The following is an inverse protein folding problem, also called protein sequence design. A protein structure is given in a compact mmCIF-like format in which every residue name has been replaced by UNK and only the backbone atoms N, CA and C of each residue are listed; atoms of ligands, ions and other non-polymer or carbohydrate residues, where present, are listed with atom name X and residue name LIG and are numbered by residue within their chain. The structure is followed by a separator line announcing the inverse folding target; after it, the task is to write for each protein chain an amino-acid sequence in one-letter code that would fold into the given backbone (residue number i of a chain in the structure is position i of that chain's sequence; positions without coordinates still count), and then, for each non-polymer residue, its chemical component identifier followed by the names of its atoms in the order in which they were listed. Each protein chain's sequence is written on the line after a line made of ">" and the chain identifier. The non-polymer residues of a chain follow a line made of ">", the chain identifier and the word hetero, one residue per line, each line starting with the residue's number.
data_IF_187896181865
#
_entry.id   IF_187896181865
#
_cell.length_a   1.000
_cell.length_b   1.000
_cell.length_c   1.000
_cell.angle_alpha   90.00
_cell.angle_beta   90.00
_cell.angle_gamma   90.00
#
_symmetry.space_group_name_H-M   'P 1'
#
loop_
_entity.id
_entity.type
_entity.pdbx_description
1 polymer ?
#
# COMPACT_ATOMS: atom_id res chain seq x y z
N UNK A 1 -10.17 -21.36 9.78
CA UNK A 1 -9.96 -19.96 8.70
C UNK A 1 -11.50 -19.85 9.28
N UNK A 2 -11.06 -18.16 9.02
CA UNK A 2 -12.27 -17.58 9.62
C UNK A 2 -12.26 -16.08 8.20
N UNK A 3 -13.26 -16.36 6.71
CA UNK A 3 -13.45 -15.89 6.19
C UNK A 3 -14.39 -14.80 6.26
N UNK A 4 -14.54 -13.51 6.44
CA UNK A 4 -15.34 -12.71 6.62
C UNK A 4 -16.01 -11.85 5.14
N UNK A 5 -14.64 -11.98 4.17
CA UNK A 5 -14.37 -11.25 2.82
C UNK A 5 -16.09 -10.93 2.06
N UNK A 6 -17.22 -11.71 2.26
CA UNK A 6 -18.09 -11.72 1.98
C UNK A 6 -19.33 -11.04 2.62
N UNK A 7 -19.16 -10.87 4.19
CA UNK A 7 -20.14 -10.08 4.85
C UNK A 7 -20.19 -8.70 4.56
N UNK A 8 -20.56 -7.92 3.52
CA UNK A 8 -20.85 -6.40 3.13
C UNK A 8 -21.92 -5.52 4.60
N UNK A 9 -22.75 -6.73 4.83
CA UNK A 9 -23.28 -5.86 5.97
C UNK A 9 -23.06 -6.62 7.61
N UNK A 10 -21.93 -6.90 8.17
CA UNK A 10 -21.68 -7.53 8.67
C UNK A 10 -21.41 -6.16 9.98
N UNK A 11 -22.03 -6.16 11.14
CA UNK A 11 -22.29 -4.80 11.87
C UNK A 11 -22.21 -4.98 13.07
N UNK A 12 -21.76 -6.22 13.54
CA UNK A 12 -21.16 -7.00 15.12
C UNK A 12 -20.10 -7.53 14.71
N UNK A 13 -19.27 -7.88 15.41
CA UNK A 13 -18.32 -8.96 16.03
C UNK A 13 -18.43 -8.73 17.27
N UNK A 14 -18.40 -9.86 18.72
CA UNK A 14 -18.04 -9.92 19.81
C UNK A 14 -16.99 -9.86 20.19
N UNK A 15 -16.34 -8.77 21.54
CA UNK A 15 -14.88 -8.84 21.79
C UNK A 15 -14.68 -10.05 21.98
N UNK A 16 -13.41 -10.43 22.22
CA UNK A 16 -12.41 -11.63 21.99
C UNK A 16 -13.04 -13.21 21.39
N UNK A 17 -13.67 -12.78 20.26
CA UNK A 17 -14.21 -13.87 19.42
C UNK A 17 -13.35 -14.21 18.94
N UNK A 18 -12.42 -13.50 18.23
CA UNK A 18 -11.41 -13.67 16.77
C UNK A 18 -10.21 -13.90 17.61
N UNK A 19 -9.96 -13.37 18.64
CA UNK A 19 -8.83 -14.10 19.73
C UNK A 19 -9.42 -15.28 20.28
N UNK A 20 -10.06 -15.91 20.47
CA UNK A 20 -10.83 -16.77 21.24
C UNK A 20 -9.65 -18.40 19.99
N UNK A 21 -9.99 -17.87 18.90
CA UNK A 21 -9.61 -18.74 17.97
C UNK A 21 -7.64 -18.75 17.65
N UNK A 22 -6.88 -19.57 19.04
CA UNK A 22 -6.18 -19.46 19.43
C UNK A 22 -5.16 -20.65 17.71
N UNK A 23 -5.75 -21.31 17.46
CA UNK A 23 -5.06 -21.86 15.88
C UNK A 23 -5.55 -21.41 14.67
N UNK A 24 -6.38 -20.30 14.70
CA UNK A 24 -6.59 -19.53 13.69
C UNK A 24 -5.07 -19.12 12.80
N UNK A 25 -5.34 -19.83 11.37
CA UNK A 25 -4.09 -19.54 10.39
C UNK A 25 -4.58 -18.87 9.30
N UNK A 26 -5.57 -18.48 9.01
CA UNK A 26 -6.11 -17.63 7.95
C UNK A 26 -7.45 -16.50 8.31
N UNK A 27 -7.31 -15.40 8.81
CA UNK A 27 -8.36 -14.33 8.54
C UNK A 27 -8.32 -13.51 7.08
N UNK A 28 -9.74 -13.34 6.87
CA UNK A 28 -9.90 -12.68 5.89
C UNK A 28 -10.91 -11.74 5.97
N UNK A 29 -10.94 -10.29 5.76
CA UNK A 29 -11.95 -9.54 6.08
C UNK A 29 -11.70 -8.01 5.08
N UNK A 30 -13.04 -7.72 3.83
CA UNK A 30 -12.48 -6.88 3.07
C UNK A 30 -13.29 -5.58 3.51
N UNK A 31 -14.43 -5.38 4.42
CA UNK A 31 -14.52 -4.18 4.91
C UNK A 31 -15.52 -4.00 6.52
N UNK A 32 -15.54 -2.88 6.33
CA UNK A 32 -16.08 -2.30 7.98
C UNK A 32 -17.48 -1.73 7.71
N UNK A 33 -18.49 -2.16 8.43
CA UNK A 33 -19.67 -1.34 8.83
C UNK A 33 -19.70 -0.47 9.84
N UNK A 34 -18.93 0.72 9.40
CA UNK A 34 -19.00 1.49 10.80
C UNK A 34 -20.47 1.67 11.09
N UNK A 35 -20.75 1.41 12.19
CA UNK A 35 -22.17 1.83 13.22
C UNK A 35 -21.28 2.10 14.69
N UNK A 36 -21.60 3.27 14.61
CA UNK A 36 -21.38 3.68 15.99
C UNK A 36 -22.73 3.52 17.23
N UNK A 37 -22.87 3.01 17.92
CA UNK A 37 -23.88 2.50 18.33
C UNK A 37 -23.55 2.72 19.76
N UNK A 38 -22.08 3.18 19.74
CA UNK A 38 -21.83 3.27 21.65
C UNK A 38 -21.40 1.30 21.94
N UNK A 39 -21.66 0.27 21.41
CA UNK A 39 -21.67 -0.95 22.08
C UNK A 39 -19.94 -1.28 21.98
N UNK A 40 -19.53 -1.09 23.39
CA UNK A 40 -18.17 -1.43 23.53
C UNK A 40 -18.00 -2.63 23.86
N UNK A 41 -18.91 -4.25 23.63
CA UNK A 41 -18.33 -5.44 23.23
C UNK A 41 -18.45 -5.74 21.52
N UNK A 42 -18.61 -4.57 21.07
CA UNK A 42 -18.39 -4.86 19.04
C UNK A 42 -16.99 -4.11 18.92
N UNK A 43 -16.17 -5.41 18.20
CA UNK A 43 -15.22 -5.31 17.74
C UNK A 43 -15.09 -3.74 17.17
N UNK A 44 -16.04 -3.64 15.69
CA UNK A 44 -16.52 -3.08 14.92
C UNK A 44 -16.62 -1.31 15.64
N UNK A 45 -16.64 -1.35 16.50
CA UNK A 45 -17.03 0.01 16.89
C UNK A 45 -15.98 0.95 17.00
N UNK A 46 -14.62 0.99 17.24
CA UNK A 46 -13.33 1.27 17.46
C UNK A 46 -12.54 1.19 16.22
N UNK A 47 -13.61 1.06 14.72
CA UNK A 47 -13.14 0.61 13.79
C UNK A 47 -11.80 -0.33 13.37
N UNK A 48 -11.03 -0.24 12.44
CA UNK A 48 -9.55 -1.77 12.16
C UNK A 48 -8.91 -1.46 13.40
N UNK A 49 -8.58 -0.58 14.82
CA UNK A 49 -7.84 -0.44 15.28
C UNK A 49 -8.35 -2.03 16.17
N UNK A 50 -9.61 -1.91 16.82
CA UNK A 50 -9.84 -3.02 17.89
C UNK A 50 -9.93 -4.20 16.89
N UNK A 51 -9.93 -4.47 15.79
CA UNK A 51 -9.95 -5.74 14.88
C UNK A 51 -8.02 -5.90 15.34
N UNK A 52 -7.38 -4.84 14.67
CA UNK A 52 -5.71 -5.27 15.22
C UNK A 52 -5.41 -5.83 16.18
N UNK A 53 -6.27 -4.98 17.50
CA UNK A 53 -5.87 -5.73 18.61
C UNK A 53 -5.99 -7.10 18.95
N UNK A 54 -7.70 -7.50 18.73
CA UNK A 54 -8.23 -9.07 18.76
C UNK A 54 -7.06 -9.74 18.05
N UNK A 55 -6.56 -9.65 16.53
CA UNK A 55 -5.56 -10.46 15.68
C UNK A 55 -4.48 -10.80 16.18
N UNK A 56 -3.60 -9.75 17.34
CA UNK A 56 -2.71 -9.38 17.85
C UNK A 56 -2.41 -10.71 18.83
N UNK A 57 -3.28 -11.10 19.44
CA UNK A 57 -3.48 -12.42 20.47
C UNK A 57 -3.25 -13.71 19.71
N UNK A 58 -3.11 -13.47 18.24
CA UNK A 58 -3.05 -14.77 17.68
C UNK A 58 -1.77 -14.93 17.07
N UNK A 59 -1.14 -16.48 16.96
CA UNK A 59 0.59 -16.51 16.93
C UNK A 59 0.16 -17.59 15.92
N UNK A 60 -0.54 -18.46 15.65
CA UNK A 60 -0.67 -19.13 14.09
C UNK A 60 -0.67 -18.57 12.74
N UNK A 61 -1.06 -17.33 12.64
CA UNK A 61 -1.80 -16.75 11.50
C UNK A 61 -0.40 -16.68 10.22
N UNK A 62 -1.11 -17.23 8.98
CA UNK A 62 -0.34 -17.22 7.56
C UNK A 62 -0.40 -16.52 7.15
N UNK A 63 -1.76 -16.47 6.43
CA UNK A 63 -2.72 -15.49 5.99
C UNK A 63 -3.51 -14.88 6.34
N UNK A 64 -3.06 -13.16 6.17
CA UNK A 64 -3.89 -12.06 6.89
C UNK A 64 -4.73 -11.37 5.62
N UNK A 65 -6.05 -10.86 5.71
CA UNK A 65 -6.46 -10.09 5.14
C UNK A 65 -7.32 -9.40 5.44
N UNK A 66 -7.40 -7.60 5.80
CA UNK A 66 -7.59 -6.82 7.02
C UNK A 66 -8.31 -5.86 5.63
N UNK A 67 -9.42 -4.77 6.76
CA UNK A 67 -10.30 -3.87 5.55
C UNK A 67 -9.39 -2.92 5.69
N UNK A 68 -9.25 -1.34 5.00
CA UNK A 68 -8.63 -0.61 4.81
C UNK A 68 -7.49 0.22 5.96
N UNK A 69 -6.61 0.55 6.19
CA UNK A 69 -6.43 1.30 7.55
C UNK A 69 -6.66 2.76 7.55
N UNK A 70 -7.25 3.49 8.17
CA UNK A 70 -7.66 5.18 7.76
C UNK A 70 -7.26 5.73 8.31
N UNK A 71 -6.38 5.07 9.55
CA UNK A 71 -5.75 6.30 10.25
C UNK A 71 -3.85 5.92 10.82
N UNK A 72 -2.89 6.95 11.09
CA UNK A 72 -1.70 6.59 11.76
C UNK A 72 -1.75 5.46 12.38
N UNK A 73 -2.20 5.74 13.84
CA UNK A 73 -2.26 5.26 15.05
C UNK A 73 -2.65 3.61 14.19
N UNK A 74 -3.67 3.62 13.69
CA UNK A 74 -3.91 2.04 13.24
C UNK A 74 -2.60 1.64 12.35
N UNK A 75 -2.05 2.31 11.42
CA UNK A 75 -1.53 1.68 10.91
C UNK A 75 0.56 0.95 11.72
N UNK A 76 0.40 2.14 12.68
CA UNK A 76 1.68 1.79 13.67
C UNK A 76 1.29 0.66 14.67
N UNK A 77 0.01 0.24 14.75
CA UNK A 77 -0.43 -0.53 15.54
C UNK A 77 -0.11 -1.85 14.62
N UNK A 78 -0.52 -2.21 13.72
CA UNK A 78 -0.57 -2.93 12.72
C UNK A 78 1.05 -3.24 12.51
N UNK A 79 1.82 -2.24 12.33
CA UNK A 79 3.17 -2.33 12.31
C UNK A 79 4.36 -2.49 13.21
N UNK A 80 4.09 -2.42 13.99
CA UNK A 80 4.54 -3.01 16.12
C UNK A 80 4.45 -4.25 15.96
N UNK A 81 3.39 -5.07 14.91
CA UNK A 81 3.46 -6.56 14.99
C UNK A 81 4.24 -7.29 13.75
N UNK A 82 5.13 -7.76 14.37
CA UNK A 82 5.97 -8.80 13.16
C UNK A 82 5.37 -9.88 12.50
N UNK A 83 4.35 -10.31 12.92
CA UNK A 83 3.50 -11.33 12.51
C UNK A 83 2.57 -10.99 11.38
N UNK A 84 1.98 -9.85 11.96
CA UNK A 84 1.28 -8.98 10.44
C UNK A 84 2.18 -8.15 9.27
N UNK A 85 3.36 -8.38 9.49
CA UNK A 85 4.47 -8.04 8.29
C UNK A 85 4.78 -9.06 7.55
N UNK A 86 4.89 -10.75 7.71
CA UNK A 86 5.20 -11.80 8.03
C UNK A 86 4.05 -12.61 7.04
N UNK A 87 2.43 -11.84 6.92
CA UNK A 87 1.25 -13.16 6.52
C UNK A 87 0.20 -12.20 5.73
N UNK A 88 0.64 -10.98 5.91
CA UNK A 88 -0.01 -10.40 4.97
C UNK A 88 -0.03 -9.40 3.28
N UNK A 89 -0.70 -10.05 2.52
CA UNK A 89 -0.07 -10.10 1.09
C UNK A 89 -0.47 -8.46 0.55
N UNK A 90 -1.71 -8.22 1.31
CA UNK A 90 -2.39 -6.95 0.25
C UNK A 90 -2.56 -6.08 1.82
N UNK A 91 -1.67 -4.45 1.50
CA UNK A 91 -1.94 -3.50 2.13
C UNK A 91 -3.21 -2.00 1.81
N UNK A 92 -3.97 -1.55 2.10
CA UNK A 92 -4.69 -0.66 1.73
C UNK A 92 -4.70 0.03 2.56
N UNK A 93 -4.29 1.45 2.16
CA UNK A 93 -4.31 2.79 3.30
C UNK A 93 -5.53 3.88 2.42
N UNK A 94 -6.52 4.25 3.55
CA UNK A 94 -6.88 5.32 3.17
C UNK A 94 -7.50 6.70 3.94
N UNK A 95 -7.62 7.62 3.27
CA UNK A 95 -7.86 8.95 4.11
C UNK A 95 -6.28 9.11 5.09
N UNK A 96 -5.52 9.18 4.93
CA UNK A 96 -4.46 9.68 5.57
C UNK A 96 -4.52 11.15 5.14
N UNK A 97 -4.58 11.96 6.12
CA UNK A 97 -4.74 13.31 5.96
C UNK A 97 -3.55 13.94 7.59
N UNK A 98 -2.45 13.48 7.54
CA UNK A 98 -1.36 13.75 8.77
C UNK A 98 0.02 13.45 8.05
N UNK A 99 0.34 14.91 8.42
CA UNK A 99 1.89 15.39 7.52
C UNK A 99 2.98 14.48 8.45
N UNK A 100 2.73 13.46 9.67
CA UNK A 100 3.68 12.56 10.48
C UNK A 100 4.22 11.64 9.33
N UNK A 101 4.92 11.88 8.80
CA UNK A 101 6.62 10.94 8.47
C UNK A 101 5.90 9.49 8.83
N UNK A 102 5.63 8.06 8.23
CA UNK A 102 5.46 7.05 8.89
C UNK A 102 6.91 6.57 9.00
N UNK A 103 6.46 6.03 10.34
CA UNK A 103 7.70 6.03 11.04
C UNK A 103 7.97 4.80 10.64
N UNK A 104 8.89 4.72 9.57
CA UNK A 104 9.37 3.32 8.76
C UNK A 104 9.44 2.50 9.59
N UNK A 105 9.14 1.40 9.51
CA UNK A 105 9.49 0.04 10.31
C UNK A 105 10.41 -0.05 9.81
N UNK A 106 11.52 -0.79 10.89
CA UNK A 106 12.72 -0.99 10.74
C UNK A 106 13.07 -2.36 9.67
N UNK A 107 12.36 -3.04 9.68
CA UNK A 107 12.04 -4.41 8.71
C UNK A 107 11.60 -4.54 7.88
N UNK A 108 11.43 -4.56 6.11
CA UNK A 108 10.59 -5.40 5.19
C UNK A 108 10.18 -6.31 5.23
N UNK A 109 9.42 -6.02 4.81
CA UNK A 109 7.35 -6.46 4.45
C UNK A 109 7.46 -7.51 3.38
N UNK A 110 8.18 -8.69 3.67
CA UNK A 110 8.37 -9.98 2.59
C UNK A 110 7.36 -10.44 2.22
N UNK A 111 6.11 -11.05 2.59
CA UNK A 111 4.40 -11.12 2.17
C UNK A 111 3.83 -10.06 1.74
N UNK A 112 4.27 -8.67 1.83
CA UNK A 112 3.68 -7.82 1.22
C UNK A 112 3.82 -7.76 -0.42
N UNK A 113 2.56 -8.08 -1.26
CA UNK A 113 3.10 -8.02 -2.98
C UNK A 113 1.82 -7.25 -3.53
N UNK A 114 0.69 -6.93 -2.68
CA UNK A 114 -0.18 -5.48 -3.22
C UNK A 114 -0.17 -4.34 -2.28
N UNK A 115 -0.24 -3.19 -2.78
CA UNK A 115 -0.41 -1.83 -1.96
C UNK A 115 -1.19 -1.03 -3.21
N UNK A 116 -2.23 -0.95 -2.21
CA UNK A 116 -3.30 0.36 -2.81
C UNK A 116 -3.11 1.71 -1.51
N UNK A 117 -2.97 2.45 -2.12
CA UNK A 117 -3.26 3.82 -1.20
C UNK A 117 -4.51 4.63 -2.16
N UNK A 118 -5.36 5.29 -1.01
CA UNK A 118 -6.90 5.94 -2.16
C UNK A 118 -6.75 7.05 -1.02
N UNK A 119 -7.46 8.37 -1.72
CA UNK A 119 -7.55 9.29 -0.73
C UNK A 119 -6.98 9.91 0.37
N UNK A 120 -5.72 9.81 0.26
CA UNK A 120 -4.40 9.94 1.63
C UNK A 120 -4.19 11.65 0.87
N UNK A 121 -4.59 12.78 1.40
CA UNK A 121 -4.42 13.80 0.25
C UNK A 121 -3.45 14.70 1.02
N UNK A 122 -2.48 14.32 2.31
CA UNK A 122 -1.82 15.49 2.84
C UNK A 122 -0.36 14.41 2.31
N UNK A 123 -0.51 13.19 1.78
CA UNK A 123 0.73 12.25 1.39
C UNK A 123 1.11 12.50 0.19
N UNK A 124 3.14 13.18 0.66
CA UNK A 124 3.41 13.87 -0.63
C UNK A 124 4.01 12.88 -1.13
N UNK A 125 4.71 11.31 -0.81
CA UNK A 125 5.17 10.65 -1.23
C UNK A 125 4.96 9.57 -0.65
N UNK A 126 5.40 7.87 -1.09
CA UNK A 126 5.34 6.65 -0.59
C UNK A 126 6.64 5.87 -0.72
N UNK A 127 7.60 6.87 -0.12
CA UNK A 127 8.84 6.42 -0.49
C UNK A 127 9.03 4.70 0.60
N UNK A 128 8.22 4.82 1.51
CA UNK A 128 8.34 3.24 2.41
C UNK A 128 8.34 2.22 1.42
N UNK A 129 7.30 2.89 0.06
CA UNK A 129 7.24 1.55 -0.93
C UNK A 129 8.84 0.48 -0.79
N UNK A 130 9.70 0.96 -0.67
CA UNK A 130 11.13 0.44 -0.67
C UNK A 130 11.29 -0.64 0.24
N UNK A 131 10.74 -0.58 1.15
CA UNK A 131 10.70 -1.44 2.38
C UNK A 131 9.78 -2.90 1.30
N UNK A 132 9.13 -2.99 0.52
CA UNK A 132 7.83 -4.11 -0.34
C UNK A 132 8.70 -4.66 -1.26
N UNK A 133 10.09 -5.29 -1.19
CA UNK A 133 10.33 -5.84 -2.74
C UNK A 133 9.79 -6.79 -2.82
N UNK A 134 8.96 -7.31 -2.42
CA UNK A 134 8.02 -8.35 -3.41
C UNK A 134 6.59 -7.62 -3.89
N UNK A 135 6.47 -6.15 -4.06
CA UNK A 135 5.78 -5.54 -4.46
C UNK A 135 5.27 -5.69 -6.13
N UNK A 136 4.18 -6.87 -6.23
CA UNK A 136 3.96 -6.94 -7.72
C UNK A 136 2.83 -6.04 -8.35
N UNK A 137 1.82 -5.34 -7.22
CA UNK A 137 0.66 -4.51 -7.81
C UNK A 137 0.70 -3.17 -6.47
N UNK A 138 0.54 -1.96 -7.60
CA UNK A 138 0.99 -0.57 -6.52
C UNK A 138 -0.46 0.42 -7.50
N UNK A 139 -1.18 0.57 -6.69
CA UNK A 139 -2.70 1.26 -7.23
C UNK A 139 -2.76 2.62 -6.26
N UNK A 140 -2.30 3.73 -6.74
CA UNK A 140 -2.92 5.04 -6.54
C UNK A 140 -3.48 6.20 -6.72
N UNK A 141 -5.08 6.33 -6.14
CA UNK A 141 -5.84 7.07 -6.22
C UNK A 141 -6.34 8.13 -5.43
N UNK A 142 -6.36 9.01 -6.29
CA UNK A 142 -6.98 10.73 -5.37
C UNK A 142 -6.08 10.71 -4.20
N UNK A 143 -4.63 11.03 -4.60
CA UNK A 143 -4.01 11.46 -3.27
C UNK A 143 -3.49 12.45 -4.27
N UNK A 144 -4.40 14.03 -3.80
CA UNK A 144 -3.89 15.26 -4.05
C UNK A 144 -2.66 15.83 -4.01
N UNK A 145 -2.29 16.06 -2.95
CA UNK A 145 -0.51 16.71 -2.80
C UNK A 145 0.23 15.62 -3.02
N UNK A 146 0.11 14.39 -3.78
CA UNK A 146 1.52 13.55 -3.86
C UNK A 146 1.99 13.92 -5.06
N UNK A 147 3.20 14.12 -4.76
CA UNK A 147 4.34 15.10 -5.82
C UNK A 147 5.65 13.95 -6.28
N UNK A 148 5.79 12.59 -5.40
CA UNK A 148 6.49 12.09 -6.35
C UNK A 148 6.24 10.84 -5.39
N UNK A 149 6.06 9.18 -5.72
CA UNK A 149 5.84 8.20 -5.22
C UNK A 149 6.81 7.75 -4.70
N UNK A 150 8.20 7.97 -5.70
CA UNK A 150 9.75 7.39 -4.33
C UNK A 150 10.68 8.98 -4.50
N UNK A 151 10.74 9.23 -3.03
CA UNK A 151 11.35 10.39 -2.78
C UNK A 151 13.11 10.25 -2.93
N UNK A 152 14.10 10.69 -4.22
CA UNK A 152 15.29 9.98 -3.61
C UNK A 152 16.20 10.92 -2.80
N UNK A 153 15.80 11.95 -2.44
CA UNK A 153 15.95 12.80 -0.89
C UNK A 153 15.74 12.11 0.52
N UNK A 154 14.66 11.28 0.50
CA UNK A 154 13.96 10.08 1.67
C UNK A 154 14.41 9.11 1.19
N UNK A 155 14.96 8.29 0.47
CA UNK A 155 15.92 7.41 0.33
C UNK A 155 17.16 7.32 1.48
N UNK A 156 17.62 8.46 1.47
CA UNK A 156 19.21 8.26 1.92
C UNK A 156 18.84 7.86 3.19
N UNK A 157 17.59 8.38 4.12
CA UNK A 157 17.16 8.41 5.55
C UNK A 157 16.51 6.97 5.51
N UNK A 158 15.81 6.14 4.85
CA UNK A 158 15.22 4.97 4.76
C UNK A 158 16.77 3.61 4.77
N UNK A 159 17.64 4.23 3.97
CA UNK A 159 18.58 3.34 3.91
C UNK A 159 19.62 3.45 4.81
N UNK A 160 19.51 4.75 5.53
CA UNK A 160 20.33 4.07 6.57
C UNK A 160 19.68 3.42 7.62
N UNK A 161 18.26 3.83 7.37
CA UNK A 161 17.59 3.32 8.83
C UNK A 161 17.44 1.69 8.61
N UNK A 162 17.42 1.13 7.73
CA UNK A 162 17.57 -0.60 7.29
C UNK A 162 18.88 -1.12 7.03
N UNK A 163 19.77 -0.21 6.84
CA UNK A 163 21.44 -0.95 6.80
C UNK A 163 21.36 -1.41 5.21
N UNK A 164 20.85 -0.83 4.09
CA UNK A 164 20.72 -1.60 2.67
C UNK A 164 21.45 -0.60 1.88
N UNK A 165 22.40 -0.69 1.32
CA UNK A 165 23.13 0.49 0.67
C UNK A 165 22.76 1.21 -0.36
N UNK A 166 21.72 -0.35 -1.33
CA UNK A 166 21.34 0.27 -2.61
C UNK A 166 19.86 -0.80 -2.60
N UNK A 167 18.91 -0.17 -3.13
CA UNK A 167 17.50 -0.41 -3.05
C UNK A 167 17.42 0.24 -4.73
N UNK A 168 17.25 -0.73 -5.37
CA UNK A 168 16.71 -1.27 -6.88
C UNK A 168 15.36 -1.37 -6.36
N UNK A 169 14.39 0.21 -6.46
CA UNK A 169 12.35 -0.52 -6.13
C UNK A 169 11.94 -1.06 -7.40
N UNK A 170 11.13 -1.81 -7.07
CA UNK A 170 10.12 -1.95 -8.16
C UNK A 170 10.63 -3.51 -8.83
N UNK A 171 11.50 -4.07 -8.73
CA UNK A 171 12.18 -5.28 -9.32
C UNK A 171 10.98 -6.13 -9.46
N UNK A 172 9.76 -6.28 -8.80
CA UNK A 172 9.03 -7.33 -8.74
C UNK A 172 7.45 -6.97 -9.41
N UNK A 173 7.29 -5.65 -9.64
CA UNK A 173 6.40 -4.48 -9.94
C UNK A 173 5.87 -4.84 -11.40
N UNK A 174 4.54 -5.34 -11.37
CA UNK A 174 3.62 -6.27 -12.11
C UNK A 174 3.00 -5.28 -13.21
N UNK A 175 2.16 -4.08 -11.90
CA UNK A 175 0.87 -3.57 -12.36
C UNK A 175 1.35 -2.28 -11.64
N UNK A 176 1.55 -0.60 -12.25
CA UNK A 176 1.74 0.51 -11.83
C UNK A 176 0.28 1.16 -12.43
N UNK A 177 -0.96 1.55 -11.29
CA UNK A 177 -2.14 2.29 -11.52
C UNK A 177 -2.12 3.38 -10.75
N UNK A 178 -2.31 4.41 -11.18
CA UNK A 178 -2.00 6.04 -10.79
C UNK A 178 -3.30 6.32 -11.32
N UNK A 179 -4.42 6.94 -10.28
CA UNK A 179 -5.71 7.86 -10.76
C UNK A 179 -5.80 8.60 -10.00
N UNK A 180 -6.74 9.88 -10.62
CA UNK A 180 -6.87 11.34 -10.20
C UNK A 180 -5.95 11.89 -8.79
N UNK A 181 -4.34 11.67 -9.44
CA UNK A 181 -2.85 12.10 -8.86
C UNK A 181 -2.37 13.26 -9.68
N UNK A 182 -3.39 14.59 -9.37
CA UNK A 182 -3.02 15.74 -10.00
C UNK A 182 -1.44 16.24 -9.92
N UNK A 183 -0.66 16.04 -8.93
CA UNK A 183 0.10 16.87 -8.29
C UNK A 183 1.80 16.21 -8.36
N UNK A 184 1.05 14.81 -9.03
CA UNK A 184 2.11 14.19 -9.69
C UNK A 184 3.28 14.22 -10.10
N UNK A 185 4.09 14.95 -10.05
CA UNK A 185 4.94 15.07 -11.60
C UNK A 185 6.57 13.88 -11.52
N UNK A 186 6.49 13.45 -10.65
CA UNK A 186 7.20 11.62 -11.04
C UNK A 186 7.15 10.79 -10.14
N UNK A 187 7.34 9.69 -11.28
CA UNK A 187 7.53 8.57 -9.98
C UNK A 187 8.29 8.07 -9.50
N UNK A 188 9.46 8.35 -10.04
CA UNK A 188 11.01 8.32 -9.78
C UNK A 188 12.09 8.77 -10.38
N UNK A 189 12.85 9.39 -9.94
CA UNK A 189 14.00 10.61 -10.36
C UNK A 189 14.82 9.41 -11.79
N UNK A 190 14.90 8.31 -11.08
CA UNK A 190 15.76 7.88 -12.14
C UNK A 190 15.40 6.76 -13.22
N UNK A 191 15.15 6.20 -14.14
CA UNK A 191 14.69 5.46 -15.42
C UNK A 191 15.02 3.93 -13.97
N UNK A 192 14.00 2.76 -14.21
CA UNK A 192 13.61 2.04 -13.46
C UNK A 192 13.88 0.52 -14.40
N UNK A 193 14.83 -0.12 -13.80
CA UNK A 193 14.66 -1.36 -14.74
C UNK A 193 13.50 -2.26 -15.25
N UNK A 194 12.37 -2.51 -14.00
CA UNK A 194 10.76 -3.05 -14.70
C UNK A 194 10.84 -4.69 -14.93
N UNK A 195 11.96 -5.18 -14.79
CA UNK A 195 11.86 -6.91 -15.23
C UNK A 195 10.38 -7.17 -15.38
N UNK A 196 9.57 -7.14 -14.28
CA UNK A 196 8.45 -7.75 -14.39
C UNK A 196 7.37 -7.21 -14.69
N UNK A 197 7.60 -6.06 -15.43
CA UNK A 197 6.76 -5.06 -15.49
C UNK A 197 5.56 -5.49 -16.82
N UNK A 198 4.06 -5.24 -16.55
CA UNK A 198 3.06 -5.77 -17.31
C UNK A 198 2.32 -4.64 -17.88
N UNK A 199 1.46 -4.00 -16.96
CA UNK A 199 0.49 -2.82 -16.91
C UNK A 199 1.23 -1.83 -16.62
N UNK A 200 0.83 -0.26 -17.17
CA UNK A 200 0.96 1.19 -16.41
C UNK A 200 -0.51 1.52 -17.23
N UNK A 201 -1.24 2.07 -15.77
CA UNK A 201 -2.75 2.33 -16.07
C UNK A 201 -2.61 4.21 -15.58
N UNK A 202 -2.42 4.86 -16.44
CA UNK A 202 -2.86 6.50 -15.87
C UNK A 202 -4.06 7.09 -15.88
N UNK A 203 -4.51 7.77 -15.26
CA UNK A 203 -6.12 8.38 -15.28
C UNK A 203 -6.18 9.71 -14.61
N UNK A 204 -6.53 10.86 -15.23
CA UNK A 204 -6.49 12.21 -14.53
C UNK A 204 -4.86 12.32 -13.34
N UNK A 205 -3.99 12.59 -14.57
CA UNK A 205 -2.42 13.13 -14.01
C UNK A 205 -1.47 13.57 -15.03
N UNK A 206 -2.32 14.80 -14.79
CA UNK A 206 -1.69 16.13 -15.86
C UNK A 206 -0.67 16.41 -15.56
N UNK A 207 -0.05 16.39 -14.07
CA UNK A 207 1.69 16.83 -13.75
C UNK A 207 2.61 15.78 -14.79
N UNK A 208 2.23 14.42 -14.54
CA UNK A 208 3.36 13.56 -14.75
C UNK A 208 3.46 13.37 -16.12
N UNK A 209 4.54 13.76 -16.61
CA UNK A 209 4.89 13.99 -17.78
C UNK A 209 6.05 13.01 -18.18
N UNK A 210 6.87 12.51 -17.72
CA UNK A 210 7.90 11.53 -17.99
C UNK A 210 7.54 10.12 -16.96
N UNK A 211 7.60 8.85 -17.00
CA UNK A 211 8.31 7.71 -17.00
C UNK A 211 9.65 7.00 -16.28
N UNK A 212 9.61 6.81 -15.11
CA UNK A 212 11.10 6.08 -14.83
C UNK A 212 11.34 4.80 -15.81
N UNK A 213 11.27 4.88 -17.54
CA UNK A 213 11.88 3.98 -18.14
C UNK A 213 12.49 4.83 -19.47
N UNK A 214 13.40 3.83 -19.86
CA UNK A 214 14.41 3.76 -20.79
C UNK A 214 14.67 2.95 -21.77
N UNK A 215 15.44 3.06 -22.55
CA UNK A 215 15.72 1.78 -23.94
C UNK A 215 15.76 0.13 -23.13
N UNK A 216 16.50 0.49 -21.75
CA UNK A 216 16.49 -0.92 -21.12
C UNK A 216 15.47 -1.01 -20.03
N UNK A 217 14.79 -0.16 -19.90
CA UNK A 217 13.49 -0.56 -18.93
C UNK A 217 12.50 -1.80 -19.68
N UNK A 218 12.38 -3.07 -18.84
CA UNK A 218 11.25 -3.74 -18.71
C UNK A 218 11.55 -4.54 -20.44
N UNK A 219 13.15 -4.80 -20.62
CA UNK A 219 13.34 -5.70 -22.03
C UNK A 219 12.85 -6.51 -21.49
N UNK A 220 12.56 -7.02 -22.75
CA UNK A 220 11.94 -8.43 -23.07
C UNK A 220 10.10 -8.67 -22.48
N UNK A 221 9.30 -7.85 -21.80
CA UNK A 221 8.26 -7.83 -21.63
C UNK A 221 7.62 -6.98 -22.53
N UNK A 222 6.10 -7.73 -22.77
CA UNK A 222 5.05 -7.29 -23.27
C UNK A 222 4.13 -6.38 -22.70
N UNK A 223 4.51 -5.07 -22.33
CA UNK A 223 4.20 -4.17 -21.54
C UNK A 223 2.67 -3.63 -22.13
N UNK A 224 1.63 -3.43 -21.58
CA UNK A 224 0.43 -2.12 -22.10
C UNK A 224 0.47 -0.90 -21.07
N UNK A 225 0.14 -0.05 -22.15
CA UNK A 225 -0.07 1.23 -20.59
C UNK A 225 -1.28 1.83 -21.51
N UNK A 226 -1.64 2.38 -20.61
CA UNK A 226 -3.27 3.10 -20.60
C UNK A 226 -3.11 4.39 -20.19
N UNK A 227 -3.39 5.15 -20.86
CA UNK A 227 -3.64 6.41 -20.62
C UNK A 227 -4.66 7.62 -21.41
N UNK A 228 -4.98 8.99 -20.96
CA UNK A 228 -5.88 9.54 -21.80
C UNK A 228 -5.07 10.28 -23.04
N UNK A 229 -6.17 10.58 -23.72
CA UNK A 229 -5.09 10.97 -24.80
C UNK A 229 -4.72 12.02 -24.68
N UNK A 230 -5.21 13.01 -24.09
CA UNK A 230 -4.15 14.51 -23.60
C UNK A 230 -3.22 14.02 -22.94
N UNK A 231 -2.95 12.95 -22.21
CA UNK A 231 -1.80 12.81 -21.45
C UNK A 231 -1.00 12.19 -22.25
N UNK A 232 -1.19 11.24 -23.31
CA UNK A 232 -0.29 10.36 -24.18
C UNK A 232 0.17 11.61 -24.93
N UNK A 233 -0.02 12.39 -25.51
CA UNK A 233 0.05 13.60 -26.56
C UNK A 233 1.50 14.54 -25.39
N UNK A 234 1.29 14.44 -24.31
CA UNK A 234 2.23 15.44 -23.44
C UNK A 234 3.44 14.37 -22.80
N UNK A 235 3.52 13.22 -23.11
CA UNK A 235 4.18 12.22 -21.79
C UNK A 235 5.30 12.11 -23.33
N UNK A 236 6.84 12.43 -22.43
CA UNK A 236 8.03 12.08 -22.68
C UNK A 236 8.46 10.49 -22.57
N UNK A 237 9.03 9.91 -23.37
CA UNK A 237 9.32 8.43 -23.14
C UNK A 237 10.67 8.20 -23.24
N UNK A 238 11.86 8.99 -23.35
CA UNK A 238 13.50 8.78 -23.01
C UNK A 238 13.55 9.22 -21.64
N UNK A 239 13.91 9.05 -20.74
CA UNK A 239 14.39 9.26 -19.60
C UNK A 239 16.14 9.43 -19.68
N UNK A 240 16.70 10.48 -19.92
CA UNK A 240 17.95 10.56 -19.80
C UNK A 240 19.27 9.56 -18.56
#
# INVERSE_FOLDING_TARGET
>A
MLDLSYMEDLRRIARHLISSFSMLQIFRMNCLTRKDDGDASNVLNGGIKNLIEELKCLRHLNILRIPPIESVSALESFLSFNLFQRCTETLELRHFSESDVFNVPPSPFHALSQVTIGRCNELKDATWLVLVPNLRFLWINKCFEMEEILSVGKLGEVAYMVGIPFFEPFLKLESLHLAHVPKLNNIYRYALPFPCLKNIFIDTCPELRELPLNSDSAKGNQITIWGESDWWETVSWENK
#
